data_IF_282228010577
#
_entry.id   IF_282228010577
#
_cell.length_a   1.000
_cell.length_b   1.000
_cell.length_c   1.000
_cell.angle_alpha   90.00
_cell.angle_beta   90.00
_cell.angle_gamma   90.00
#
_symmetry.space_group_name_H-M   'P 1'
#
loop_
_entity.id
_entity.type
_entity.pdbx_description
1 polymer ?
#
# COMPACT_ATOMS: atom_id res chain seq x y z
N UNK A 1 -14.48 -2.45 18.30
CA UNK A 1 -13.83 -4.13 17.78
C UNK A 1 -14.87 -5.28 17.74
N UNK A 2 -16.11 -5.48 18.26
CA UNK A 2 -17.24 -6.36 18.10
C UNK A 2 -17.90 -6.75 16.76
N UNK A 3 -18.19 -4.77 15.90
CA UNK A 3 -18.74 -4.74 14.77
C UNK A 3 -18.17 -5.28 13.44
N UNK A 4 -16.93 -4.71 13.76
CA UNK A 4 -16.03 -5.33 12.49
C UNK A 4 -15.74 -7.02 12.81
N UNK A 5 -15.54 -7.37 13.46
CA UNK A 5 -14.99 -8.94 13.76
C UNK A 5 -16.45 -9.72 13.24
N UNK A 6 -17.64 -9.01 13.87
CA UNK A 6 -18.86 -9.85 13.24
C UNK A 6 -19.44 -9.79 11.92
N UNK A 7 -18.72 -8.50 11.37
CA UNK A 7 -18.85 -8.38 9.65
C UNK A 7 -17.74 -9.39 9.29
N UNK A 8 -16.46 -9.21 9.73
CA UNK A 8 -15.73 -10.76 8.61
C UNK A 8 -16.49 -12.41 9.06
N UNK A 9 -16.73 -11.99 10.60
CA UNK A 9 -17.34 -13.87 10.60
C UNK A 9 -18.60 -13.99 9.68
N UNK A 10 -19.38 -12.95 8.97
CA UNK A 10 -20.59 -12.85 8.39
C UNK A 10 -20.11 -13.12 6.90
N UNK A 11 -19.26 -12.42 6.60
CA UNK A 11 -18.72 -12.62 5.51
C UNK A 11 -17.20 -13.75 4.75
N UNK A 12 -17.50 -14.79 5.70
CA UNK A 12 -15.95 -15.62 6.03
C UNK A 12 -16.17 -16.69 4.64
N UNK A 13 -17.28 -16.50 3.71
CA UNK A 13 -16.88 -17.34 2.79
C UNK A 13 -16.42 -16.29 1.67
N UNK A 14 -16.66 -14.86 1.16
CA UNK A 14 -15.85 -14.12 0.74
C UNK A 14 -15.07 -14.19 0.78
N UNK A 15 -13.96 -14.49 2.01
CA UNK A 15 -12.86 -14.26 2.54
C UNK A 15 -12.24 -15.11 1.94
N UNK A 16 -12.77 -17.04 2.39
CA UNK A 16 -11.94 -17.37 1.58
C UNK A 16 -11.69 -17.79 0.44
N UNK A 17 -12.83 -17.28 -0.87
CA UNK A 17 -13.06 -17.25 -1.88
C UNK A 17 -11.53 -16.17 -2.47
N UNK A 18 -11.58 -15.01 -2.03
CA UNK A 18 -10.69 -13.61 -1.95
C UNK A 18 -9.08 -14.50 -1.72
N UNK A 19 -9.16 -14.85 -0.67
CA UNK A 19 -8.27 -15.65 -0.03
C UNK A 19 -7.76 -16.46 -1.39
N UNK A 20 -8.41 -17.92 -2.18
CA UNK A 20 -7.46 -18.25 -2.40
C UNK A 20 -7.46 -17.79 -3.81
N UNK A 21 -8.14 -16.91 -4.26
CA UNK A 21 -7.80 -16.66 -5.48
C UNK A 21 -6.58 -15.24 -5.31
N UNK A 22 -6.03 -14.98 -4.01
CA UNK A 22 -4.87 -14.29 -3.92
C UNK A 22 -3.69 -15.24 -3.55
N UNK A 23 -3.97 -16.85 -3.41
CA UNK A 23 -3.11 -17.53 -3.63
C UNK A 23 -2.60 -18.01 -4.66
N UNK A 24 -3.38 -18.31 -5.75
CA UNK A 24 -3.47 -18.64 -7.14
C UNK A 24 -2.64 -17.07 -7.49
N UNK A 25 -3.03 -16.30 -7.50
CA UNK A 25 -2.13 -14.99 -8.03
C UNK A 25 -0.55 -14.59 -7.45
N UNK A 26 -0.28 -15.15 -6.04
CA UNK A 26 0.99 -15.37 -5.78
C UNK A 26 1.81 -16.26 -6.10
N UNK A 27 1.20 -17.48 -6.44
CA UNK A 27 2.00 -18.25 -7.03
C UNK A 27 2.44 -18.38 -8.63
N UNK A 28 1.99 -17.42 -9.27
CA UNK A 28 2.24 -17.28 -10.62
C UNK A 28 2.47 -15.66 -11.09
N UNK A 29 3.80 -15.76 -11.57
CA UNK A 29 4.67 -14.60 -12.03
C UNK A 29 3.69 -13.54 -12.77
N UNK A 30 2.89 -13.54 -13.88
CA UNK A 30 1.96 -12.82 -14.18
C UNK A 30 0.37 -13.70 -14.28
N UNK A 31 -0.52 -13.68 -13.42
CA UNK A 31 -1.21 -14.24 -12.84
C UNK A 31 -2.37 -14.09 -14.01
N UNK A 32 -3.09 -15.01 -14.30
CA UNK A 32 -4.04 -15.14 -16.13
C UNK A 32 -5.29 -13.88 -15.42
N UNK A 33 -5.57 -13.04 -16.36
CA UNK A 33 -6.11 -11.80 -16.89
C UNK A 33 -7.79 -12.34 -15.80
N UNK A 34 -8.41 -13.67 -16.11
CA UNK A 34 -9.45 -13.73 -15.22
C UNK A 34 -9.25 -14.22 -13.24
N UNK A 35 -8.09 -14.54 -13.32
CA UNK A 35 -7.76 -14.80 -12.04
C UNK A 35 -7.56 -13.29 -11.12
N UNK A 36 -7.08 -12.06 -11.94
CA UNK A 36 -7.01 -10.85 -10.95
C UNK A 36 -8.48 -10.18 -11.41
N UNK A 37 -9.26 -10.10 -12.36
CA UNK A 37 -10.67 -9.37 -12.71
C UNK A 37 -11.28 -10.20 -11.84
N UNK A 38 -11.70 -11.63 -11.38
CA UNK A 38 -12.39 -12.42 -10.13
C UNK A 38 -11.61 -11.97 -9.26
N UNK A 39 -10.62 -11.79 -8.83
CA UNK A 39 -10.03 -11.25 -7.30
C UNK A 39 -10.10 -9.54 -7.29
N UNK A 40 -10.52 -8.80 -8.12
CA UNK A 40 -10.83 -7.79 -8.23
C UNK A 40 -12.18 -7.40 -7.70
N UNK A 41 -12.95 -8.00 -8.77
CA UNK A 41 -14.45 -8.05 -8.57
C UNK A 41 -14.94 -8.66 -6.72
N UNK A 42 -14.21 -9.79 -6.01
CA UNK A 42 -14.40 -10.18 -5.27
C UNK A 42 -14.42 -9.47 -3.92
N UNK A 43 -13.07 -8.65 -4.00
CA UNK A 43 -13.03 -7.45 -3.30
C UNK A 43 -13.48 -6.47 -3.64
N UNK A 44 -14.32 -5.85 -4.54
CA UNK A 44 -15.36 -4.97 -4.38
C UNK A 44 -16.65 -5.24 -4.00
N UNK A 45 -17.17 -6.85 -4.38
CA UNK A 45 -18.20 -7.27 -3.37
C UNK A 45 -18.13 -6.93 -1.98
N UNK A 46 -16.84 -7.49 -1.16
CA UNK A 46 -16.78 -7.04 0.39
C UNK A 46 -16.88 -5.76 0.55
N UNK A 47 -16.02 -4.49 -0.13
CA UNK A 47 -16.07 -3.33 -0.58
C UNK A 47 -17.55 -2.59 -0.22
N UNK A 48 -18.22 -3.33 -1.18
CA UNK A 48 -19.69 -2.85 -1.39
C UNK A 48 -20.14 -3.15 -0.06
N UNK A 49 -20.43 -4.81 0.60
CA UNK A 49 -21.15 -5.18 1.62
C UNK A 49 -20.20 -4.09 2.55
N UNK A 50 -18.96 -3.96 2.93
CA UNK A 50 -18.51 -3.27 4.30
C UNK A 50 -19.08 -1.68 4.10
N UNK A 51 -19.31 -1.10 2.96
CA UNK A 51 -20.33 0.32 2.59
C UNK A 51 -21.40 0.23 3.24
N UNK A 52 -22.10 -0.69 2.81
CA UNK A 52 -23.46 -1.25 3.36
C UNK A 52 -23.68 -1.30 4.58
N UNK A 53 -22.26 -1.72 5.58
CA UNK A 53 -22.91 -2.66 6.70
C UNK A 53 -22.60 -1.38 7.34
N UNK A 54 -21.64 -0.37 6.93
CA UNK A 54 -20.93 1.05 7.87
C UNK A 54 -21.00 2.29 6.95
N UNK A 55 -21.97 3.02 6.58
CA UNK A 55 -22.40 3.79 6.06
C UNK A 55 -21.23 5.09 6.62
N UNK A 56 -20.76 5.00 7.10
CA UNK A 56 -19.46 6.38 7.88
C UNK A 56 -18.50 5.22 8.43
N UNK A 57 -17.39 5.89 7.85
CA UNK A 57 -15.97 5.44 8.51
C UNK A 57 -15.56 6.11 9.95
N UNK A 58 -16.31 5.36 11.18
CA UNK A 58 -16.36 6.43 12.26
C UNK A 58 -15.54 5.72 13.58
N UNK A 59 -14.94 4.83 13.26
CA UNK A 59 -13.40 4.25 13.96
C UNK A 59 -12.28 4.15 13.25
N UNK A 60 -10.98 3.73 14.27
CA UNK A 60 -10.06 3.06 13.69
C UNK A 60 -9.92 2.19 12.80
N UNK A 61 -10.60 1.48 13.47
CA UNK A 61 -10.72 -0.22 12.72
C UNK A 61 -11.76 -0.23 11.44
N UNK A 62 -12.70 0.74 11.29
CA UNK A 62 -13.49 0.76 10.07
C UNK A 62 -12.01 1.14 9.10
N UNK A 63 -11.65 2.13 9.68
CA UNK A 63 -11.10 2.72 8.16
C UNK A 63 -10.07 1.60 7.87
N UNK A 64 -9.54 1.07 9.33
CA UNK A 64 -8.23 0.11 8.80
C UNK A 64 -8.23 -0.76 7.83
N UNK A 65 -9.96 -1.02 7.86
CA UNK A 65 -10.06 -2.61 7.11
C UNK A 65 -10.56 -1.93 5.93
N UNK A 66 -11.99 -0.81 5.63
CA UNK A 66 -12.07 -0.33 4.74
C UNK A 66 -10.84 0.41 3.61
N UNK A 67 -9.52 0.56 4.46
CA UNK A 67 -8.61 1.23 3.43
C UNK A 67 -7.46 0.13 2.60
N UNK A 68 -7.51 -1.43 3.46
CA UNK A 68 -7.39 -2.32 3.31
C UNK A 68 -7.58 -2.63 1.77
N UNK A 69 -8.90 -3.41 2.40
CA UNK A 69 -10.23 -3.09 1.17
C UNK A 69 -9.82 -2.90 -0.41
N UNK A 70 -9.61 -1.24 0.00
CA UNK A 70 -9.35 -0.28 -1.48
C UNK A 70 -8.18 -0.52 -1.70
N UNK A 71 -6.84 -0.27 -0.86
CA UNK A 71 -5.36 -0.90 -1.45
C UNK A 71 -5.37 -2.23 -1.89
N UNK A 72 -6.24 -3.23 -1.55
CA UNK A 72 -6.20 -3.98 -2.27
C UNK A 72 -6.78 -4.14 -3.98
N UNK A 73 -7.80 -4.20 -3.51
CA UNK A 73 -8.44 -3.55 -5.40
C UNK A 73 -7.34 -2.52 -5.78
N UNK A 74 -6.46 -1.68 -5.58
CA UNK A 74 -5.42 -0.71 -6.36
C UNK A 74 -5.13 -1.28 -6.80
N UNK A 75 -4.91 -2.09 -5.89
CA UNK A 75 -2.98 -3.39 -6.40
C UNK A 75 -3.37 -4.32 -8.00
N UNK A 76 -4.72 -4.63 -7.77
CA UNK A 76 -5.06 -5.52 -9.15
C UNK A 76 -5.36 -4.36 -10.18
N UNK A 77 -6.09 -3.43 -10.04
CA UNK A 77 -5.90 -1.96 -10.84
C UNK A 77 -4.08 -1.79 -11.50
N UNK A 78 -3.06 -1.92 -10.75
CA UNK A 78 -2.19 -1.89 -11.12
C UNK A 78 -1.55 -3.01 -11.73
N UNK A 79 -1.90 -4.36 -11.97
CA UNK A 79 -1.15 -5.32 -12.11
C UNK A 79 -2.18 -5.51 -13.60
N UNK A 80 -3.14 -4.86 -13.76
CA UNK A 80 -3.75 -4.94 -15.26
C UNK A 80 -3.19 -3.55 -16.01
N UNK A 81 -2.75 -2.80 -15.56
CA UNK A 81 -1.94 -1.56 -16.25
C UNK A 81 -3.15 -0.42 -16.33
N UNK A 82 -3.95 0.15 -15.26
CA UNK A 82 -4.90 0.63 -15.06
C UNK A 82 -4.16 1.89 -13.80
N UNK A 83 -3.08 2.42 -13.36
CA UNK A 83 -2.79 3.48 -12.56
C UNK A 83 -3.53 4.74 -12.46
N UNK A 84 -4.11 5.16 -13.21
CA UNK A 84 -5.33 5.95 -12.64
C UNK A 84 -5.98 5.62 -11.98
N UNK A 85 -6.46 4.34 -11.98
CA UNK A 85 -8.23 3.91 -11.35
C UNK A 85 -7.01 3.58 -9.64
N UNK A 86 -6.18 3.01 -9.90
CA UNK A 86 -5.51 2.73 -8.32
C UNK A 86 -5.12 3.99 -7.86
N UNK A 87 -4.92 5.07 -8.33
CA UNK A 87 -4.34 6.50 -7.73
C UNK A 87 -5.63 7.11 -7.41
N UNK A 88 -6.62 6.79 -8.23
CA UNK A 88 -8.11 7.40 -7.56
C UNK A 88 -8.91 6.69 -6.55
N UNK A 89 -8.48 5.48 -6.54
CA UNK A 89 -9.13 4.68 -5.77
C UNK A 89 -8.62 4.94 -4.24
N UNK A 90 -6.78 5.11 -4.38
CA UNK A 90 -6.35 5.24 -2.69
C UNK A 90 -6.53 6.70 -2.06
N UNK A 91 -6.32 7.68 -3.19
CA UNK A 91 -6.78 8.85 -2.94
C UNK A 91 -8.06 8.96 -1.66
N UNK A 92 -8.62 8.63 -2.19
CA UNK A 92 -10.08 8.57 -1.41
C UNK A 92 -9.87 7.78 0.23
N UNK A 93 -8.61 7.38 0.41
CA UNK A 93 -8.84 6.67 1.87
C UNK A 93 -8.38 7.74 2.44
N UNK A 94 -7.06 9.06 1.87
CA UNK A 94 -7.05 10.32 2.90
C UNK A 94 -8.17 11.28 2.77
N UNK A 95 -9.29 11.41 1.64
CA UNK A 95 -10.07 12.12 1.98
C UNK A 95 -11.41 11.89 2.55
N UNK A 96 -11.44 10.24 3.15
CA UNK A 96 -12.64 10.04 4.33
C UNK A 96 -11.68 10.33 5.74
N UNK A 97 -10.47 10.32 5.69
CA UNK A 97 -9.91 10.43 7.10
C UNK A 97 -10.34 11.36 7.93
N UNK A 98 -11.14 12.34 7.04
CA UNK A 98 -11.98 13.57 7.79
C UNK A 98 -12.21 14.07 8.97
N UNK A 99 -13.34 12.51 9.18
CA UNK A 99 -13.77 12.58 10.29
C UNK A 99 -13.31 11.60 11.48
N UNK A 100 -11.91 11.21 11.32
CA UNK A 100 -11.31 10.76 12.21
C UNK A 100 -9.92 11.85 12.36
N UNK A 101 -9.92 12.67 12.99
CA UNK A 101 -8.75 14.01 13.09
C UNK A 101 -7.52 13.49 12.99
N UNK A 102 -7.40 12.71 14.04
CA UNK A 102 -6.09 12.17 14.76
C UNK A 102 -5.50 11.38 13.82
N UNK A 103 -6.36 10.48 12.89
CA UNK A 103 -5.86 9.74 11.98
C UNK A 103 -5.41 10.65 10.68
N UNK A 104 -6.51 11.66 10.26
CA UNK A 104 -5.84 12.27 9.27
C UNK A 104 -4.98 13.23 9.49
N UNK A 105 -4.41 13.54 11.39
CA UNK A 105 -3.79 14.62 11.58
C UNK A 105 -2.05 13.78 11.41
N UNK A 106 -1.91 12.66 11.93
CA UNK A 106 -0.42 11.78 11.55
C UNK A 106 -0.63 11.20 10.02
N UNK A 107 -1.76 11.20 9.11
CA UNK A 107 -1.37 11.08 7.52
C UNK A 107 -0.86 12.21 7.09
N UNK A 108 -1.19 13.35 7.83
CA UNK A 108 -1.13 14.64 6.97
C UNK A 108 0.48 14.82 7.77
N UNK A 109 0.85 14.85 8.95
CA UNK A 109 2.34 14.48 9.31
C UNK A 109 3.33 13.69 8.25
N UNK A 110 2.89 12.48 7.73
CA UNK A 110 3.75 11.40 7.02
C UNK A 110 3.70 12.32 5.97
N UNK A 111 2.88 12.63 5.30
CA UNK A 111 2.81 13.50 3.80
C UNK A 111 3.35 14.26 4.05
N UNK A 112 3.52 15.65 4.84
CA UNK A 112 3.72 16.70 4.70
C UNK A 112 4.23 17.74 5.63
N UNK A 113 5.41 16.46 5.98
CA UNK A 113 6.26 17.60 7.90
C UNK A 113 6.19 18.79 8.12
N UNK A 114 6.98 19.78 7.21
CA UNK A 114 7.22 20.88 6.75
C UNK A 114 5.72 21.49 7.14
N UNK A 115 4.42 21.24 7.01
CA UNK A 115 3.24 22.31 7.03
C UNK A 115 3.14 22.48 8.48
N UNK A 116 3.93 21.61 9.45
CA UNK A 116 3.95 21.87 11.06
C UNK A 116 5.18 22.64 11.29
N UNK A 117 4.75 23.35 12.75
CA UNK A 117 5.21 24.58 13.03
C UNK A 117 6.21 23.84 14.33
N UNK A 118 6.32 22.85 14.57
CA UNK A 118 7.67 21.59 15.07
C UNK A 118 8.41 20.58 13.86
N UNK A 119 8.50 20.90 12.90
CA UNK A 119 8.84 19.89 11.59
C UNK A 119 8.19 18.84 11.30
N UNK A 120 7.07 18.85 12.18
CA UNK A 120 6.36 17.23 12.06
C UNK A 120 6.76 16.42 12.79
N UNK A 121 6.76 16.68 14.31
CA UNK A 121 7.51 15.73 15.49
C UNK A 121 6.34 15.29 15.79
N UNK A 122 6.47 13.44 15.99
CA UNK A 122 5.28 12.94 16.48
C UNK A 122 5.31 12.55 17.95
N UNK A 123 4.11 13.14 18.84
CA UNK A 123 3.89 12.40 20.20
C UNK A 123 3.68 11.34 20.37
N UNK A 124 3.77 10.80 21.41
CA UNK A 124 3.29 9.84 22.02
C UNK A 124 2.06 8.70 21.54
N UNK A 125 0.97 10.15 21.06
CA UNK A 125 -0.64 10.05 21.01
C UNK A 125 -0.39 9.16 19.13
N UNK A 126 0.73 9.88 18.53
CA UNK A 126 1.09 10.04 17.09
C UNK A 126 1.80 8.10 16.98
N UNK A 127 2.82 8.11 17.19
CA UNK A 127 3.10 6.66 18.07
C UNK A 127 2.35 5.45 18.24
N UNK A 128 1.34 5.60 19.27
CA UNK A 128 0.36 4.62 19.41
C UNK A 128 -0.63 4.49 18.15
N UNK A 129 -0.88 5.76 17.32
CA UNK A 129 -1.65 5.64 15.91
C UNK A 129 -0.85 5.10 14.76
N UNK A 130 0.76 5.37 14.89
CA UNK A 130 1.31 4.62 13.88
C UNK A 130 1.15 3.22 14.33
N UNK A 131 1.27 2.53 14.99
CA UNK A 131 1.64 1.44 15.32
C UNK A 131 -0.02 0.64 15.17
N UNK A 132 -0.61 1.03 14.87
CA UNK A 132 -2.04 0.41 14.27
C UNK A 132 -1.92 0.66 12.72
N UNK A 133 -1.48 1.74 12.21
CA UNK A 133 -2.00 2.08 10.89
C UNK A 133 -0.41 2.01 9.74
N UNK A 134 0.44 1.42 10.77
CA UNK A 134 1.57 1.10 9.53
C UNK A 134 1.49 0.54 8.38
N UNK A 135 1.16 -0.62 8.44
CA UNK A 135 0.77 -1.54 7.32
C UNK A 135 -0.01 -1.21 6.36
N UNK A 136 -0.72 -0.42 6.90
CA UNK A 136 -1.62 0.36 5.69
C UNK A 136 -1.34 1.47 4.93
N UNK A 137 -0.40 2.21 6.03
CA UNK A 137 -0.28 3.57 5.49
C UNK A 137 1.02 3.07 4.31
N UNK A 138 2.16 2.41 4.55
CA UNK A 138 3.34 1.93 4.21
C UNK A 138 2.40 1.35 2.87
N UNK A 139 1.48 0.65 2.95
CA UNK A 139 1.15 -0.31 1.51
C UNK A 139 0.60 0.57 0.64
N UNK A 140 -0.18 1.77 1.22
CA UNK A 140 -1.02 3.04 0.40
C UNK A 140 0.18 3.67 -0.01
N UNK A 141 0.67 3.96 0.57
CA UNK A 141 2.09 4.76 -0.07
C UNK A 141 2.64 4.16 -1.25
N UNK A 142 2.94 3.12 -0.70
CA UNK A 142 3.42 2.32 -1.53
C UNK A 142 3.02 2.20 -3.03
N UNK A 143 1.62 1.73 -3.32
CA UNK A 143 0.52 1.79 -4.40
C UNK A 143 0.34 3.04 -4.45
N UNK A 144 0.96 4.51 -4.16
CA UNK A 144 0.66 5.75 -4.42
C UNK A 144 1.99 5.87 -5.75
N UNK A 145 3.08 5.18 -4.89
CA UNK A 145 3.94 5.50 -6.01
C UNK A 145 3.85 4.59 -6.95
N UNK A 146 4.01 3.53 -6.54
CA UNK A 146 3.78 2.76 -8.15
C UNK A 146 2.50 3.11 -8.88
N UNK A 147 1.20 3.61 -8.71
CA UNK A 147 0.25 4.70 -9.56
C UNK A 147 0.83 5.69 -10.13
N UNK A 148 1.93 6.82 -9.83
CA UNK A 148 2.28 7.40 -10.81
C UNK A 148 3.42 7.23 -11.54
N UNK A 149 2.90 6.89 -12.69
CA UNK A 149 3.82 6.47 -13.57
C UNK A 149 4.95 8.30 -14.45
N UNK A 150 6.12 7.63 -14.87
CA UNK A 150 6.92 8.93 -15.59
C UNK A 150 6.22 8.75 -16.57
N UNK A 151 5.45 10.20 -16.32
CA UNK A 151 4.91 11.27 -17.51
C UNK A 151 6.29 11.44 -18.40
N UNK A 152 5.82 10.65 -19.99
CA UNK A 152 6.92 10.68 -20.84
C UNK A 152 6.70 12.46 -21.90
N UNK A 153 4.95 12.48 -21.36
CA UNK A 153 4.75 13.84 -21.74
C UNK A 153 4.95 15.18 -20.57
N UNK A 154 6.22 15.70 -20.97
CA UNK A 154 6.50 17.49 -20.65
C UNK A 154 5.58 18.08 -21.51
N UNK A 155 4.49 17.85 -21.68
CA UNK A 155 3.36 18.63 -22.07
C UNK A 155 2.12 19.64 -21.18
N UNK A 156 2.74 20.84 -20.72
CA UNK A 156 1.81 22.05 -20.07
C UNK A 156 0.41 21.08 -19.00
N UNK A 157 1.23 20.71 -18.08
CA UNK A 157 -0.12 20.35 -17.47
C UNK A 157 0.52 21.09 -16.00
N UNK A 158 -0.09 22.53 -15.05
CA UNK A 158 0.48 23.24 -14.49
C UNK A 158 0.63 22.23 -13.13
N UNK A 159 2.42 22.24 -13.34
CA UNK A 159 3.25 21.96 -12.11
C UNK A 159 3.11 22.45 -10.97
N UNK A 160 2.10 23.42 -10.24
CA UNK A 160 1.57 23.59 -9.16
C UNK A 160 1.19 22.27 -8.43
N UNK A 161 2.12 21.93 -7.53
CA UNK A 161 2.29 20.58 -6.60
C UNK A 161 1.14 19.34 -7.11
N UNK A 162 1.75 18.46 -7.98
CA UNK A 162 1.37 17.23 -8.48
C UNK A 162 2.49 16.29 -7.30
N UNK A 163 2.02 15.64 -6.55
CA UNK A 163 2.37 13.98 -5.90
C UNK A 163 3.06 13.43 -6.64
N UNK A 164 4.45 13.56 -6.63
CA UNK A 164 5.61 12.55 -7.61
C UNK A 164 5.19 11.11 -6.83
N UNK A 165 5.89 10.10 -7.62
CA UNK A 165 6.11 9.07 -7.13
C UNK A 165 7.50 9.12 -6.55
N UNK A 166 8.14 9.99 -5.77
CA UNK A 166 9.63 9.57 -5.03
C UNK A 166 8.57 10.50 -3.82
N UNK A 167 7.42 11.29 -4.18
CA UNK A 167 6.99 11.92 -2.35
C UNK A 167 6.41 11.08 -2.09
N UNK A 168 5.29 9.91 -2.58
CA UNK A 168 5.15 8.64 -1.59
C UNK A 168 6.01 8.04 -1.77
N UNK A 169 7.27 7.75 -2.26
CA UNK A 169 8.10 6.85 -1.21
C UNK A 169 8.72 7.22 -0.55
N UNK A 170 9.02 8.74 -0.19
CA UNK A 170 9.17 9.19 1.18
C UNK A 170 8.56 9.22 2.21
N UNK A 171 7.27 9.27 2.01
CA UNK A 171 6.00 8.89 3.22
C UNK A 171 5.86 7.63 3.63
N UNK A 172 5.92 6.37 2.30
CA UNK A 172 6.43 4.65 2.73
C UNK A 172 7.54 4.66 3.66
N UNK A 173 8.40 5.35 3.37
CA UNK A 173 10.23 5.31 4.03
C UNK A 173 9.70 5.58 5.42
N UNK A 174 9.28 7.03 5.57
CA UNK A 174 8.83 8.03 7.15
C UNK A 174 8.26 6.58 8.35
N UNK A 175 6.90 6.01 7.32
CA UNK A 175 6.34 5.34 7.87
C UNK A 175 7.30 4.12 8.81
N UNK A 176 7.99 3.98 7.69
CA UNK A 176 9.28 2.03 7.91
C UNK A 176 10.37 3.09 8.82
N UNK A 177 10.70 4.26 8.84
CA UNK A 177 11.84 4.41 9.80
C UNK A 177 11.29 4.50 11.12
N UNK A 178 10.14 5.63 11.29
CA UNK A 178 9.07 5.65 12.28
C UNK A 178 9.07 4.06 13.33
N UNK A 179 7.88 3.47 12.61
CA UNK A 179 8.00 2.36 13.24
C UNK A 179 9.09 1.33 13.28
N UNK A 180 9.84 0.85 12.63
CA UNK A 180 11.57 0.79 13.53
C UNK A 180 11.95 1.06 14.11
N UNK A 181 12.24 2.59 14.73
CA UNK A 181 12.77 3.26 15.99
C UNK A 181 11.96 3.54 16.85
N UNK A 182 10.39 3.27 16.99
CA UNK A 182 10.03 3.07 18.19
C UNK A 182 9.10 1.56 18.59
N UNK A 183 9.50 0.70 17.59
CA UNK A 183 8.69 -0.47 17.77
C UNK A 183 9.52 -1.63 18.44
N UNK A 184 9.41 -2.93 18.64
CA UNK A 184 10.62 -4.22 18.63
C UNK A 184 10.57 -4.62 17.14
N UNK A 185 12.22 -4.92 17.03
CA UNK A 185 12.56 -5.47 15.79
C UNK A 185 11.94 -6.70 15.51
N UNK A 186 11.22 -7.31 16.02
CA UNK A 186 10.26 -8.92 15.77
C UNK A 186 9.37 -8.50 15.12
N UNK A 187 8.46 -7.87 15.64
CA UNK A 187 7.54 -7.57 15.61
C UNK A 187 6.96 -6.77 14.68
N UNK A 188 6.23 -7.14 13.95
CA UNK A 188 5.50 -5.99 12.79
C UNK A 188 3.97 -5.41 12.70
N UNK A 189 3.81 -4.54 12.05
CA UNK A 189 2.33 -3.93 12.22
C UNK A 189 1.51 -4.62 11.45
N UNK A 190 -0.12 -4.16 11.92
CA UNK A 190 -0.80 -5.32 11.48
C UNK A 190 -1.48 -5.03 9.80
N UNK A 191 -1.47 -6.33 9.35
CA UNK A 191 -1.40 -6.18 7.57
C UNK A 191 -2.88 -7.04 7.43
N UNK A 192 -3.21 -7.00 5.81
CA UNK A 192 -4.69 -7.26 5.48
C UNK A 192 -4.58 -8.61 6.03
N UNK A 193 -3.38 -9.54 5.29
CA UNK A 193 -3.23 -10.89 5.69
C UNK A 193 -3.33 -11.16 7.19
N UNK A 194 -3.17 -10.84 7.76
CA UNK A 194 -2.91 -11.02 9.25
C UNK A 194 -4.56 -10.78 9.86
N UNK A 195 -4.83 -9.67 9.39
CA UNK A 195 -6.47 -9.51 9.80
C UNK A 195 -7.47 -11.02 9.35
N UNK A 196 -7.64 -10.65 8.17
CA UNK A 196 -8.34 -11.53 7.12
C UNK A 196 -8.15 -13.02 7.09
N UNK A 197 -7.20 -13.17 7.15
CA UNK A 197 -6.87 -14.85 6.95
C UNK A 197 -5.80 -15.17 8.13
N UNK A 198 -6.10 -14.87 9.61
CA UNK A 198 -5.17 -15.08 10.73
C UNK A 198 -4.69 -16.43 11.04
N UNK A 199 -6.28 -17.47 10.24
CA UNK A 199 -6.23 -18.84 10.28
C UNK A 199 -5.12 -19.54 9.99
N UNK A 200 -4.52 -18.53 8.75
CA UNK A 200 -3.47 -19.33 7.76
C UNK A 200 -2.30 -18.41 7.44
N UNK A 201 -2.25 -17.34 8.21
CA UNK A 201 -0.82 -16.98 8.61
C UNK A 201 0.17 -17.47 9.52
N UNK A 202 -0.29 -18.58 10.76
CA UNK A 202 0.30 -19.52 11.14
C UNK A 202 0.59 -20.51 10.41
N UNK A 203 -0.09 -20.76 9.06
CA UNK A 203 0.24 -21.95 8.25
C UNK A 203 1.59 -21.41 7.66
N UNK A 204 2.00 -20.09 7.76
CA UNK A 204 2.89 -19.73 6.71
C UNK A 204 4.39 -19.65 7.59
N UNK A 205 4.21 -19.91 8.97
CA UNK A 205 5.34 -20.42 9.90
C UNK A 205 5.17 -21.42 10.59
N UNK A 206 5.99 -22.55 9.67
CA UNK A 206 6.58 -23.94 10.26
C UNK A 206 6.19 -23.77 11.80
N UNK A 207 5.52 -24.46 12.16
CA UNK A 207 5.74 -24.58 13.61
C UNK A 207 6.26 -25.30 14.51
N UNK A 208 7.45 -24.96 15.14
CA UNK A 208 8.28 -25.18 16.19
C UNK A 208 8.14 -24.86 17.44
N UNK A 209 8.73 -25.86 18.01
CA UNK A 209 8.76 -25.92 19.88
C UNK A 209 9.04 -24.87 20.43
N UNK A 210 8.22 -24.97 21.68
CA UNK A 210 7.73 -23.29 22.14
C UNK A 210 9.72 -22.62 22.62
N UNK A 211 10.50 -23.72 22.26
CA UNK A 211 11.78 -22.69 22.38
C UNK A 211 12.74 -21.68 21.74
N UNK A 212 11.87 -21.64 20.29
CA UNK A 212 12.85 -20.84 19.68
C UNK A 212 11.65 -19.36 19.07
N UNK A 213 11.15 -18.93 20.80
CA UNK A 213 10.15 -17.70 20.21
C UNK A 213 10.79 -16.39 20.44
N UNK A 214 11.90 -15.74 20.74
CA UNK A 214 12.61 -14.93 21.69
C UNK A 214 13.66 -14.14 20.18
N UNK A 215 13.74 -14.95 19.20
CA UNK A 215 14.86 -14.45 18.12
C UNK A 215 14.21 -14.17 16.30
N UNK A 216 13.15 -14.56 16.50
CA UNK A 216 12.59 -15.03 15.02
C UNK A 216 11.42 -14.29 15.12
N UNK A 217 11.82 -13.32 13.66
CA UNK A 217 10.54 -12.25 13.13
C UNK A 217 9.22 -12.73 12.75
N UNK A 218 8.50 -11.35 13.37
CA UNK A 218 6.65 -12.22 13.07
C UNK A 218 6.21 -12.05 11.25
N UNK A 219 5.24 -13.06 11.11
CA UNK A 219 5.18 -12.66 9.41
C UNK A 219 4.69 -11.21 9.10
N UNK A 220 3.87 -10.77 10.01
CA UNK A 220 4.24 -9.28 9.65
C UNK A 220 5.05 -8.08 9.61
N UNK A 221 6.33 -8.85 10.47
CA UNK A 221 7.58 -7.82 10.35
C UNK A 221 8.14 -7.96 8.80
N UNK A 222 8.73 -9.69 8.09
CA UNK A 222 8.42 -9.71 7.17
C UNK A 222 7.72 -9.37 6.31
N UNK A 223 6.56 -8.95 5.93
CA UNK A 223 5.56 -8.31 5.12
C UNK A 223 6.06 -6.80 5.34
N UNK A 224 5.81 -6.43 6.18
CA UNK A 224 6.82 -5.05 6.61
C UNK A 224 7.77 -4.41 5.72
N UNK A 225 8.90 -5.28 6.03
CA UNK A 225 10.48 -5.28 5.52
C UNK A 225 10.23 -5.38 3.95
N UNK A 226 9.62 -6.49 3.59
CA UNK A 226 9.72 -7.23 2.28
C UNK A 226 8.62 -5.71 1.49
N UNK A 227 7.64 -5.40 1.46
CA UNK A 227 6.67 -4.49 1.26
C UNK A 227 7.35 -2.64 0.96
N UNK A 228 7.99 -2.39 1.95
CA UNK A 228 8.99 -1.25 1.76
C UNK A 228 10.15 -1.43 0.37
N UNK A 229 10.67 -2.71 0.60
CA UNK A 229 11.54 -2.94 -0.56
C UNK A 229 11.47 -3.04 -1.73
N UNK A 230 10.63 -3.88 -1.91
CA UNK A 230 9.79 -4.11 -3.56
C UNK A 230 9.73 -2.83 -4.30
N UNK A 231 8.96 -1.88 -3.39
CA UNK A 231 8.62 -0.50 -3.98
C UNK A 231 9.82 0.30 -4.49
N UNK A 232 10.50 -0.03 -3.57
CA UNK A 232 12.33 0.62 -4.21
C UNK A 232 12.70 0.40 -5.22
N UNK A 233 12.45 -1.42 -5.24
CA UNK A 233 12.93 -1.81 -6.55
C UNK A 233 12.26 -2.05 -7.74
N UNK A 234 10.91 -1.95 -7.93
CA UNK A 234 10.34 -1.75 -8.79
C UNK A 234 10.40 -0.34 -9.06
N UNK A 235 10.51 0.78 -8.27
CA UNK A 235 10.62 2.14 -9.55
C UNK A 235 11.81 2.53 -9.70
N UNK A 236 12.79 1.60 -8.88
CA UNK A 236 14.64 1.47 -9.41
C UNK A 236 14.68 0.96 -11.04
N UNK A 237 13.90 0.15 -11.17
CA UNK A 237 13.81 -0.76 -12.65
C UNK A 237 13.02 0.12 -13.31
N UNK A 238 12.22 0.91 -13.01
CA UNK A 238 11.50 1.65 -14.04
C UNK A 238 12.17 3.42 -13.95
N UNK A 239 12.90 3.52 -13.42
CA UNK A 239 13.81 4.94 -12.81
C UNK A 239 14.69 4.19 -14.58
N UNK A 240 15.55 3.25 -14.15
CA UNK A 240 16.49 2.65 -15.10
C UNK A 240 16.06 2.11 -16.26
N UNK A 241 15.19 2.12 -16.44
CA UNK A 241 14.39 1.78 -17.76
C UNK A 241 13.73 2.69 -18.46
N UNK A 242 13.49 3.99 -17.83
CA UNK A 242 13.54 5.07 -18.63
C UNK A 242 14.91 5.92 -19.28
N UNK A 243 15.93 5.87 -17.67
CA UNK A 243 16.81 6.26 -18.17
C UNK A 243 17.72 5.60 -19.54
N UNK A 244 17.68 4.07 -19.67
CA UNK A 244 17.37 3.52 -20.98
C UNK A 244 16.97 4.14 -21.84
N UNK A 245 15.64 3.89 -22.18
CA UNK A 245 14.64 4.36 -23.12
C UNK A 245 15.26 6.28 -23.49
N UNK A 246 15.76 6.74 -22.62
CA UNK A 246 16.00 8.26 -22.97
C UNK A 246 16.72 8.26 -23.51
N UNK A 247 17.77 7.79 -23.09
CA UNK A 247 19.73 7.88 -23.46
C UNK A 247 19.07 7.16 -24.66
N UNK A 248 18.49 6.00 -25.29
CA UNK A 248 18.25 5.06 -26.46
C UNK A 248 17.69 6.10 -27.27
N UNK A 249 16.88 7.05 -27.22
CA UNK A 249 16.13 8.13 -27.82
C UNK A 249 16.59 9.20 -28.12
N UNK A 250 17.53 9.33 -27.16
CA UNK A 250 18.92 10.73 -27.42
C UNK A 250 19.94 10.59 -28.09
N UNK A 251 20.65 8.76 -28.20
CA UNK A 251 21.37 8.51 -28.78
C UNK A 251 20.86 8.14 -30.54
N UNK A 252 19.69 7.76 -30.71
CA UNK A 252 18.99 8.37 -32.16
C UNK A 252 18.83 9.66 -32.58
N UNK A 253 18.31 10.88 -31.50
CA UNK A 253 17.90 11.97 -32.00
C UNK A 253 19.63 12.36 -32.50
N UNK A 254 20.78 12.10 -32.03
CA UNK A 254 21.77 13.13 -32.42
C UNK A 254 22.43 12.21 -33.24
N UNK A 255 21.90 10.86 -33.86
CA UNK A 255 22.51 10.15 -34.96
C UNK A 255 21.50 10.71 -36.48
N UNK A 256 20.22 11.04 -36.00
CA UNK A 256 19.88 11.45 -37.24
C UNK A 256 20.50 12.94 -37.72
N UNK A 257 20.18 13.67 -36.61
CA UNK A 257 20.93 15.62 -36.91
C UNK A 257 22.61 15.56 -37.18
N UNK A 258 22.89 14.75 -37.19
CA UNK A 258 24.45 14.42 -37.56
C UNK A 258 24.85 13.72 -39.23
N UNK A 259 23.70 13.23 -40.00
CA UNK A 259 23.62 12.89 -41.23
C UNK A 259 22.77 13.81 -42.39
N UNK A 260 23.08 15.17 -42.03
CA UNK A 260 23.19 16.48 -42.76
C UNK A 260 24.11 17.55 -42.48
N UNK A 261 24.96 17.32 -43.86
CA UNK A 261 26.46 17.65 -44.37
C UNK A 261 26.66 17.14 -44.76
#
# INVERSE_FOLDING_TARGET
>A
MLQVQKFLEDHTQTLKEVRNLEFVRIQQATPAVQIRLATRRKYTELLEAFESSFPKICTAMHFLYWGFIRARIANTYLESSEPAKAYALLKVIFSETKDLVSVRLLADKLQYPERFSDGGQYSKSDLILLDTFAGLFQTVFNLLAASVAPSSDDSKLERKTAETSFHWLQCAKRVHELYVEHNNRFVGPTFWETIAFKDYVHQLGDTPEKAIRETRQTPERLLFEHGYTNTIFLLAQVGLDFLLNSKILRTLKYTHDNRVL
#
